data_IF_389484086427
#
_entry.id   IF_389484086427
#
_cell.length_a   1.000
_cell.length_b   1.000
_cell.length_c   1.000
_cell.angle_alpha   90.00
_cell.angle_beta   90.00
_cell.angle_gamma   90.00
#
_symmetry.space_group_name_H-M   'P 1'
#
loop_
_entity.id
_entity.type
_entity.pdbx_description
1 polymer ?
#
# COMPACT_ATOMS: atom_id res chain seq x y z
N UNK A 1 -16.19 -19.77 -20.03
CA UNK A 1 -16.78 -20.03 -18.47
C UNK A 1 -16.10 -20.74 -17.37
N UNK A 2 -16.30 -20.02 -16.26
CA UNK A 2 -15.66 -20.68 -15.20
C UNK A 2 -15.95 -21.85 -15.07
N UNK A 3 -15.12 -22.92 -14.88
CA UNK A 3 -15.50 -24.45 -14.29
C UNK A 3 -16.32 -24.34 -13.26
N UNK A 4 -16.98 -25.59 -12.54
CA UNK A 4 -17.39 -25.62 -11.43
C UNK A 4 -16.35 -26.11 -10.17
N UNK A 5 -15.71 -27.06 -11.28
CA UNK A 5 -14.10 -27.25 -10.38
C UNK A 5 -13.61 -26.00 -9.63
N UNK A 6 -13.65 -25.01 -10.44
CA UNK A 6 -12.37 -23.83 -10.12
C UNK A 6 -13.32 -22.88 -9.22
N UNK A 7 -14.32 -22.98 -9.01
CA UNK A 7 -15.32 -22.64 -8.11
C UNK A 7 -14.80 -23.46 -6.04
N UNK A 8 -14.83 -24.43 -6.37
CA UNK A 8 -14.08 -25.56 -4.88
C UNK A 8 -12.63 -25.50 -4.85
N UNK A 9 -11.92 -25.27 -5.95
CA UNK A 9 -10.50 -25.49 -5.80
C UNK A 9 -9.95 -23.90 -6.82
N UNK A 10 -9.93 -22.97 -6.22
CA UNK A 10 -9.18 -21.59 -7.27
C UNK A 10 -8.51 -22.33 -7.62
N UNK A 11 -7.94 -21.62 -9.17
CA UNK A 11 -6.83 -21.71 -9.52
C UNK A 11 -5.40 -21.10 -9.03
N UNK A 12 -4.55 -21.67 -9.39
CA UNK A 12 -2.86 -20.65 -8.57
C UNK A 12 -2.47 -19.81 -10.13
N UNK A 13 -2.44 -18.60 -9.46
CA UNK A 13 -2.37 -17.48 -10.08
C UNK A 13 -0.61 -17.14 -9.94
N UNK A 14 -0.53 -16.35 -10.49
CA UNK A 14 1.04 -15.50 -10.20
C UNK A 14 0.43 -14.11 -9.81
N UNK A 15 0.34 -13.45 -8.94
CA UNK A 15 -0.30 -11.89 -8.34
C UNK A 15 0.78 -11.15 -8.78
N UNK A 16 0.80 -10.52 -9.53
CA UNK A 16 1.34 -8.86 -10.11
C UNK A 16 0.66 -8.13 -10.24
N UNK A 17 -0.55 -7.49 -10.56
CA UNK A 17 -1.37 -6.41 -10.49
C UNK A 17 -1.30 -5.68 -9.12
N UNK A 18 -2.13 -4.37 -8.83
CA UNK A 18 -1.85 -3.93 -7.89
C UNK A 18 -2.56 -3.91 -6.44
N UNK A 19 -2.46 -5.20 -6.47
CA UNK A 19 -2.83 -6.00 -5.18
C UNK A 19 -4.36 -6.63 -5.05
N UNK A 20 -4.23 -7.81 -4.58
CA UNK A 20 -3.70 -8.59 -3.49
C UNK A 20 -1.95 -8.79 -4.45
N UNK A 21 -1.23 -9.24 -3.33
CA UNK A 21 0.20 -9.91 -3.46
C UNK A 21 -0.26 -11.68 -3.66
N UNK A 22 0.76 -12.40 -4.21
CA UNK A 22 1.07 -13.64 -3.71
C UNK A 22 1.03 -13.33 -2.35
N UNK A 23 0.96 -14.40 -1.79
CA UNK A 23 0.66 -15.21 0.00
C UNK A 23 2.20 -16.20 0.11
N UNK A 24 2.74 -15.83 1.12
CA UNK A 24 3.68 -17.23 1.31
C UNK A 24 3.29 -18.11 2.05
N UNK A 25 3.18 -19.82 1.77
CA UNK A 25 2.55 -20.67 2.14
C UNK A 25 2.64 -21.44 3.49
N UNK A 26 3.54 -20.36 4.59
CA UNK A 26 3.92 -20.07 5.94
C UNK A 26 2.63 -19.40 6.35
N UNK A 27 2.15 -18.35 5.79
CA UNK A 27 1.24 -17.48 5.87
C UNK A 27 0.10 -18.23 6.04
N UNK A 28 -0.44 -18.91 4.75
CA UNK A 28 -1.61 -19.76 4.76
C UNK A 28 -1.92 -20.69 5.54
N UNK A 29 -0.52 -21.47 5.82
CA UNK A 29 -1.02 -22.42 7.17
C UNK A 29 -1.65 -21.62 8.15
N UNK A 30 -0.74 -20.95 8.15
CA UNK A 30 -1.30 -20.18 9.80
C UNK A 30 -2.95 -20.09 9.61
N UNK A 31 -3.57 -18.90 8.40
CA UNK A 31 -4.59 -18.79 8.26
C UNK A 31 -5.48 -20.04 8.80
N UNK A 32 -5.18 -21.28 8.17
CA UNK A 32 -5.92 -22.76 7.90
C UNK A 32 -5.64 -22.99 9.73
N UNK A 33 -4.84 -22.42 10.75
CA UNK A 33 -4.63 -23.42 11.96
C UNK A 33 -6.48 -22.81 12.56
N UNK A 34 -6.35 -23.79 13.94
CA UNK A 34 -7.94 -23.58 14.67
C UNK A 34 -8.03 -22.84 15.40
N UNK A 35 -9.21 -21.93 15.00
CA UNK A 35 -9.47 -20.94 15.85
C UNK A 35 -9.74 -20.90 16.73
N UNK A 36 -9.01 -20.06 17.74
CA UNK A 36 -9.16 -19.57 19.32
C UNK A 36 -10.35 -18.66 19.61
N UNK A 37 -10.95 -18.86 20.78
CA UNK A 37 -11.62 -17.43 21.37
C UNK A 37 -10.99 -16.40 21.27
N UNK A 38 -11.81 -15.12 21.06
CA UNK A 38 -10.73 -13.97 21.45
C UNK A 38 -10.54 -13.11 22.52
N UNK A 39 -10.72 -13.77 23.14
CA UNK A 39 -10.36 -13.76 24.91
C UNK A 39 -8.85 -14.84 25.65
N UNK A 40 -8.75 -16.07 24.27
CA UNK A 40 -7.98 -16.93 24.65
C UNK A 40 -6.69 -16.45 25.28
N UNK A 41 -6.11 -16.54 26.01
CA UNK A 41 -4.72 -15.91 26.74
C UNK A 41 -3.53 -16.26 25.61
N UNK A 42 -3.36 -17.06 24.73
CA UNK A 42 -2.85 -18.11 23.48
C UNK A 42 -3.08 -17.05 22.54
N UNK A 43 -4.37 -16.21 22.28
CA UNK A 43 -4.80 -15.12 20.90
C UNK A 43 -4.11 -14.01 21.56
N UNK A 44 -4.89 -13.67 23.11
CA UNK A 44 -3.83 -12.15 23.31
C UNK A 44 -2.39 -12.19 23.64
N UNK A 45 -2.00 -12.95 23.26
CA UNK A 45 -0.17 -13.51 23.01
C UNK A 45 0.13 -13.05 21.56
N UNK A 46 -0.93 -13.63 20.90
CA UNK A 46 -0.40 -13.36 19.53
C UNK A 46 -0.89 -11.84 19.06
N UNK A 47 -2.22 -11.18 19.62
CA UNK A 47 -1.91 -9.89 18.93
C UNK A 47 -1.18 -8.81 19.49
N UNK A 48 -0.47 -8.89 21.24
CA UNK A 48 0.71 -8.60 21.83
C UNK A 48 1.65 -8.54 20.86
N UNK A 49 2.12 -9.25 20.52
CA UNK A 49 3.01 -9.65 19.15
C UNK A 49 2.88 -9.16 17.64
N UNK A 50 1.82 -9.65 17.45
CA UNK A 50 1.37 -8.40 15.78
C UNK A 50 1.52 -6.79 15.91
N UNK A 51 1.28 -6.76 17.58
CA UNK A 51 1.40 -5.01 17.76
C UNK A 51 3.24 -4.83 17.93
N UNK A 52 3.70 -5.77 18.43
CA UNK A 52 4.91 -4.82 18.43
C UNK A 52 5.87 -5.37 16.94
N UNK A 53 5.54 -6.48 15.94
CA UNK A 53 5.75 -6.56 14.95
C UNK A 53 5.34 -5.49 13.85
N UNK A 54 4.13 -4.80 13.94
CA UNK A 54 3.79 -3.75 13.10
C UNK A 54 4.38 -2.52 13.77
N UNK A 55 4.74 -2.18 14.90
CA UNK A 55 5.46 -1.48 15.64
C UNK A 55 6.93 -1.12 15.09
N UNK A 56 7.70 -2.63 14.77
CA UNK A 56 9.02 -2.19 14.07
C UNK A 56 8.75 -2.24 12.54
N UNK A 57 7.85 -2.69 11.90
CA UNK A 57 7.23 -2.58 10.30
C UNK A 57 7.14 -0.87 9.99
N UNK A 58 6.61 -0.21 11.06
CA UNK A 58 6.07 1.05 10.85
C UNK A 58 7.26 1.91 11.38
N UNK A 59 8.47 1.62 11.62
CA UNK A 59 9.97 2.02 12.56
C UNK A 59 9.03 2.85 13.48
N UNK A 60 8.22 2.63 14.74
CA UNK A 60 7.50 3.74 15.13
C UNK A 60 7.66 3.21 16.64
N UNK A 61 7.87 4.33 17.83
CA UNK A 61 7.32 3.52 19.16
C UNK A 61 5.81 3.62 19.67
N UNK A 62 5.00 4.34 18.57
CA UNK A 62 3.45 4.44 19.06
C UNK A 62 2.86 3.37 19.74
N UNK A 63 2.24 3.98 20.67
CA UNK A 63 1.55 2.92 21.35
C UNK A 63 0.27 2.60 21.19
N UNK A 64 -0.28 3.38 20.25
CA UNK A 64 -1.27 3.10 19.76
C UNK A 64 -1.11 2.36 17.98
N UNK A 65 -0.49 1.26 18.20
CA UNK A 65 -0.31 0.31 16.92
C UNK A 65 -0.95 -1.06 16.74
N UNK A 66 -2.09 -1.21 15.65
CA UNK A 66 -3.01 -2.06 15.74
C UNK A 66 -3.21 -2.42 14.70
N UNK A 67 -3.46 -3.54 14.25
CA UNK A 67 -4.79 -3.81 12.94
C UNK A 67 -6.66 -3.70 12.96
N UNK A 68 -6.82 -2.95 12.69
CA UNK A 68 -8.28 -3.01 12.69
C UNK A 68 -8.72 -4.07 11.41
N UNK A 69 -9.57 -4.76 11.97
CA UNK A 69 -10.63 -5.74 11.31
C UNK A 69 -11.82 -4.87 10.43
N UNK A 70 -10.66 -5.08 9.17
CA UNK A 70 -11.28 -4.23 7.88
C UNK A 70 -10.10 -4.00 6.65
N UNK A 71 -10.65 -4.07 5.54
CA UNK A 71 -9.72 -3.65 4.49
C UNK A 71 -8.71 -2.42 4.74
N UNK A 72 -7.67 -2.12 3.74
CA UNK A 72 -7.04 -0.59 3.55
C UNK A 72 -8.20 0.06 4.29
N UNK A 73 -9.18 0.44 3.24
CA UNK A 73 -10.33 1.58 3.15
C UNK A 73 -10.71 1.58 4.81
N UNK A 74 -10.82 0.66 5.76
CA UNK A 74 -11.26 1.11 6.83
C UNK A 74 -9.95 1.21 7.82
N UNK A 75 -9.06 1.57 7.70
CA UNK A 75 -7.99 1.72 8.41
C UNK A 75 -8.03 3.60 7.49
N UNK A 76 -8.39 3.79 6.49
CA UNK A 76 -8.44 5.24 6.12
C UNK A 76 -9.48 6.14 6.95
N UNK A 77 -10.71 4.92 6.75
CA UNK A 77 -12.08 5.72 7.62
C UNK A 77 -11.91 5.83 9.23
N UNK A 78 -11.02 5.18 9.96
CA UNK A 78 -10.75 5.08 10.87
C UNK A 78 -9.53 6.07 11.19
N UNK A 79 -9.11 6.50 10.63
CA UNK A 79 -8.12 7.49 10.51
C UNK A 79 -8.89 8.81 10.16
N UNK A 80 -9.26 8.83 9.74
CA UNK A 80 -10.43 10.10 9.54
C UNK A 80 -11.53 10.33 10.44
N UNK A 81 -12.16 9.13 10.96
CA UNK A 81 -13.36 9.56 11.39
C UNK A 81 -13.04 9.95 13.05
N UNK A 82 -11.55 9.24 13.59
CA UNK A 82 -11.21 9.75 14.77
C UNK A 82 -10.55 11.46 14.96
N UNK A 83 -9.78 11.55 13.89
CA UNK A 83 -9.08 12.65 13.63
C UNK A 83 -9.71 14.32 13.36
N UNK A 84 -10.84 13.77 12.32
CA UNK A 84 -12.11 14.96 12.25
C UNK A 84 -13.23 14.78 12.57
N UNK A 85 -13.76 16.36 13.23
CA UNK A 85 -15.13 16.38 13.76
C UNK A 85 -15.64 17.43 12.32
N UNK A 86 -17.26 17.85 12.18
CA UNK A 86 -17.45 18.32 11.41
C UNK A 86 -16.76 19.86 11.72
N UNK A 87 -16.71 20.39 10.49
CA UNK A 87 -16.48 21.51 10.56
C UNK A 87 -14.91 21.42 10.65
N UNK A 88 -14.29 20.73 10.81
CA UNK A 88 -12.54 20.56 10.89
C UNK A 88 -12.33 20.97 9.59
N UNK A 89 -11.08 21.83 9.56
CA UNK A 89 -10.65 22.37 8.61
C UNK A 89 -9.10 20.95 8.13
N UNK A 90 -9.32 20.28 6.76
CA UNK A 90 -8.49 19.26 6.68
C UNK A 90 -7.41 19.52 4.63
N UNK A 91 -6.44 19.41 4.78
CA UNK A 91 -5.90 19.35 3.37
C UNK A 91 -5.70 18.18 2.74
N UNK A 92 -6.07 18.01 1.73
CA UNK A 92 -6.10 16.55 1.29
C UNK A 92 -5.20 16.59 -0.31
N UNK A 93 -4.33 15.79 -0.54
CA UNK A 93 -3.28 16.03 -1.92
C UNK A 93 -3.91 14.81 -2.10
N UNK A 94 -4.22 15.38 -3.70
CA UNK A 94 -4.46 14.35 -4.69
C UNK A 94 -4.04 14.21 -5.98
N UNK A 95 -3.28 12.97 -5.99
CA UNK A 95 -2.36 12.97 -7.01
C UNK A 95 -3.05 11.88 -8.17
N UNK A 96 -4.35 10.85 -7.41
CA UNK A 96 -4.60 9.69 -8.15
C UNK A 96 -6.24 9.37 -7.25
N UNK A 97 -6.43 8.20 -7.56
CA UNK A 97 -7.65 7.49 -7.16
C UNK A 97 -7.88 7.67 -5.43
N UNK A 98 -6.79 7.15 -4.86
CA UNK A 98 -6.58 6.87 -3.40
C UNK A 98 -6.69 8.46 -2.47
N UNK A 99 -5.48 9.29 -2.84
CA UNK A 99 -6.22 11.09 -2.82
C UNK A 99 -7.58 11.11 -2.88
N UNK A 100 -8.12 10.98 -3.72
CA UNK A 100 -9.28 11.68 -4.11
C UNK A 100 -10.04 10.33 -3.35
N UNK A 101 -10.32 9.25 -3.24
CA UNK A 101 -11.20 8.58 -1.96
C UNK A 101 -10.94 9.67 -0.73
N UNK A 102 -9.86 9.80 -0.35
CA UNK A 102 -9.11 10.45 1.25
C UNK A 102 -10.37 11.53 1.35
N UNK A 103 -10.50 12.34 0.68
CA UNK A 103 -11.48 13.49 -0.08
C UNK A 103 -12.90 13.69 -0.04
N UNK A 104 -13.04 12.31 -0.40
CA UNK A 104 -14.29 11.93 -0.40
C UNK A 104 -14.91 11.38 0.85
N UNK A 105 -13.86 10.90 2.11
CA UNK A 105 -14.04 10.24 3.79
C UNK A 105 -13.92 11.12 4.15
N UNK A 106 -12.95 12.51 3.58
CA UNK A 106 -12.93 13.38 4.83
C UNK A 106 -14.64 14.28 4.45
N UNK A 107 -15.04 14.42 3.79
CA UNK A 107 -16.09 14.90 3.58
C UNK A 107 -17.23 14.41 3.41
N UNK A 108 -17.60 13.24 3.59
CA UNK A 108 -18.82 12.47 4.44
C UNK A 108 -18.41 12.78 5.99
N UNK A 109 -17.38 12.42 6.59
CA UNK A 109 -17.33 12.86 8.27
C UNK A 109 -17.35 14.46 8.58
N UNK A 110 -17.69 15.07 7.40
CA UNK A 110 -17.90 16.95 7.36
C UNK A 110 -16.70 17.71 7.91
N UNK A 111 -15.84 16.98 7.16
CA UNK A 111 -14.52 18.11 6.98
C UNK A 111 -14.97 19.44 5.93
N UNK A 112 -14.61 20.44 6.31
CA UNK A 112 -14.08 21.37 5.25
C UNK A 112 -12.58 21.13 4.34
N UNK A 113 -13.06 21.07 3.34
CA UNK A 113 -11.51 20.12 2.64
C UNK A 113 -11.11 20.96 1.80
N UNK A 114 -9.74 21.55 1.74
CA UNK A 114 -9.18 22.19 1.43
C UNK A 114 -8.04 21.16 -0.25
N UNK A 115 -8.09 20.98 -1.20
CA UNK A 115 -7.43 20.08 -2.09
C UNK A 115 -6.19 20.86 -2.70
N UNK A 116 -5.03 19.96 -2.71
CA UNK A 116 -4.25 20.47 -3.69
C UNK A 116 -4.11 19.33 -4.36
N UNK A 117 -4.54 19.41 -6.03
CA UNK A 117 -4.65 18.54 -7.01
C UNK A 117 -3.47 19.08 -8.11
N UNK A 118 -2.72 17.48 -8.27
CA UNK A 118 -1.65 17.59 -9.32
C UNK A 118 -1.93 16.78 -10.56
N UNK A 119 -1.07 16.81 -11.78
CA UNK A 119 -1.34 15.87 -12.76
C UNK A 119 -1.38 14.74 -12.12
N UNK A 120 -1.92 13.58 -12.95
CA UNK A 120 -1.67 12.26 -12.63
C UNK A 120 -0.31 11.62 -13.02
N UNK A 121 0.16 11.14 -11.97
CA UNK A 121 2.15 10.42 -12.17
C UNK A 121 2.59 11.85 -11.64
N UNK A 122 2.69 12.75 -11.08
CA UNK A 122 3.19 13.08 -10.33
C UNK A 122 3.24 13.61 -9.47
N UNK A 123 3.76 14.22 -8.69
CA UNK A 123 4.19 13.75 -6.72
C UNK A 123 3.41 15.66 -6.37
N UNK A 124 3.15 16.11 -4.85
CA UNK A 124 2.89 17.58 -4.73
C UNK A 124 3.89 17.66 -3.99
N UNK A 125 4.39 18.90 -4.79
CA UNK A 125 5.47 19.71 -4.38
C UNK A 125 5.63 20.50 -2.49
N UNK A 126 6.63 20.28 -1.96
CA UNK A 126 6.10 20.75 -0.80
C UNK A 126 5.75 22.22 -0.31
N UNK A 127 6.10 23.24 -1.21
CA UNK A 127 5.90 24.64 -1.88
C UNK A 127 4.42 24.96 -1.63
N UNK A 128 3.52 24.17 -2.24
CA UNK A 128 2.60 24.04 -2.62
C UNK A 128 1.70 23.67 -1.04
N UNK A 129 2.01 22.83 -0.55
CA UNK A 129 1.91 23.03 1.10
C UNK A 129 1.48 23.58 1.82
N UNK A 130 2.78 24.42 1.85
CA UNK A 130 3.47 25.76 2.23
C UNK A 130 2.41 26.65 2.06
N UNK A 131 2.24 26.88 0.88
CA UNK A 131 1.02 27.42 0.38
C UNK A 131 -0.19 27.66 1.12
N UNK A 132 -1.10 26.33 1.01
CA UNK A 132 -2.57 26.26 1.49
C UNK A 132 -2.13 26.07 3.05
N UNK A 133 -1.52 25.53 3.74
CA UNK A 133 -1.20 25.76 4.78
C UNK A 133 -1.30 27.15 5.23
N UNK A 134 -0.42 28.30 4.81
CA UNK A 134 -0.45 29.93 4.50
C UNK A 134 -1.63 29.84 4.82
N UNK A 135 -2.41 29.46 3.41
CA UNK A 135 -3.77 30.01 2.69
C UNK A 135 -5.05 29.57 3.70
N UNK A 136 -5.05 28.89 4.69
CA UNK A 136 -5.72 27.77 5.82
C UNK A 136 -4.84 27.56 7.22
N UNK A 137 -5.03 28.67 7.51
CA UNK A 137 -4.22 28.45 9.29
C UNK A 137 -4.69 27.82 9.92
N UNK A 138 -5.98 26.67 10.22
CA UNK A 138 -6.73 26.58 10.66
C UNK A 138 -7.34 24.94 10.64
N UNK A 139 -6.24 24.46 9.68
CA UNK A 139 -5.91 23.32 9.16
C UNK A 139 -5.50 22.14 10.04
N UNK A 140 -6.45 21.40 10.73
CA UNK A 140 -6.46 20.46 11.73
C UNK A 140 -5.37 19.23 11.03
N UNK A 141 -5.77 19.28 10.11
CA UNK A 141 -5.08 17.55 9.47
C UNK A 141 -4.81 17.64 7.67
N UNK A 142 -3.43 17.38 7.56
CA UNK A 142 -3.05 17.43 6.12
C UNK A 142 -2.80 15.64 5.87
N UNK A 143 -3.94 15.42 4.66
CA UNK A 143 -3.23 14.06 4.40
C UNK A 143 -3.01 14.13 3.07
N UNK A 144 -2.39 12.63 2.74
CA UNK A 144 -1.68 12.36 1.47
C UNK A 144 -1.60 10.88 1.31
N UNK A 145 -1.16 10.98 -0.02
CA UNK A 145 -0.93 9.04 -0.04
C UNK A 145 0.18 9.45 -0.46
N UNK A 146 1.32 8.25 0.04
CA UNK A 146 2.88 8.06 0.59
C UNK A 146 3.12 7.03 -1.24
N UNK A 147 2.11 6.26 -1.80
CA UNK A 147 2.45 5.38 -2.69
C UNK A 147 1.10 5.27 -3.50
N UNK A 148 1.07 6.11 -4.22
CA UNK A 148 -0.43 6.22 -5.28
C UNK A 148 -0.72 5.25 -6.21
N UNK A 149 -1.28 4.30 -5.86
CA UNK A 149 -1.50 2.66 -6.63
C UNK A 149 -2.01 2.98 -8.23
N UNK A 150 -2.60 4.05 -8.06
CA UNK A 150 -3.61 4.30 -9.53
C UNK A 150 -2.04 4.92 -10.80
N UNK A 151 -1.08 5.90 -10.04
CA UNK A 151 -0.62 5.91 -10.99
C UNK A 151 0.94 6.09 -11.04
N UNK A 152 1.77 4.21 -10.03
CA UNK A 152 2.51 4.22 -9.33
C UNK A 152 3.56 5.14 -9.48
N UNK A 153 2.91 6.18 -8.64
CA UNK A 153 3.82 7.68 -7.71
C UNK A 153 3.95 7.09 -7.05
N UNK A 154 5.37 7.61 -6.27
CA UNK A 154 5.88 7.72 -5.20
C UNK A 154 6.24 9.50 -4.37
N UNK A 155 5.34 9.45 -3.47
CA UNK A 155 5.32 10.85 -2.66
C UNK A 155 6.90 11.05 -2.03
N UNK A 156 8.06 12.04 -2.20
CA UNK A 156 8.97 12.12 -1.14
C UNK A 156 8.08 12.87 0.20
N UNK A 157 8.12 12.15 1.24
CA UNK A 157 8.20 12.83 2.27
C UNK A 157 8.55 13.86 3.31
N UNK A 158 9.86 13.86 3.20
CA UNK A 158 10.71 14.01 4.23
C UNK A 158 10.54 15.86 4.40
N UNK A 159 10.76 16.51 3.57
CA UNK A 159 10.47 18.41 3.29
C UNK A 159 8.64 18.67 3.91
N UNK A 160 7.98 17.68 3.31
CA UNK A 160 6.57 17.72 3.54
C UNK A 160 6.45 17.92 5.06
N UNK A 161 6.94 16.46 5.46
CA UNK A 161 6.87 16.43 7.27
C UNK A 161 6.60 17.63 7.68
N UNK A 162 8.34 18.15 7.94
CA UNK A 162 8.52 18.98 8.77
C UNK A 162 8.19 20.33 8.15
N UNK A 163 7.47 20.78 7.23
CA UNK A 163 6.20 22.03 6.66
C UNK A 163 5.05 21.99 7.36
N UNK A 164 4.71 20.45 7.34
CA UNK A 164 3.02 20.38 8.28
C UNK A 164 3.67 20.37 9.87
N UNK A 165 4.58 19.53 10.54
CA UNK A 165 4.86 19.84 11.93
C UNK A 165 5.06 21.25 12.02
N UNK A 166 5.95 22.34 11.38
CA UNK A 166 5.76 23.41 11.76
C UNK A 166 5.06 24.51 11.88
N UNK A 167 3.88 24.01 10.91
CA UNK A 167 2.39 24.42 10.83
C UNK A 167 1.62 24.18 12.17
N UNK A 168 1.68 22.98 12.75
CA UNK A 168 1.16 22.18 13.94
C UNK A 168 0.14 21.27 13.43
N UNK A 169 -0.26 21.43 12.27
CA UNK A 169 -1.45 20.05 12.34
C UNK A 169 -0.89 18.81 12.23
N UNK A 170 -1.81 18.02 11.99
CA UNK A 170 -1.48 16.38 12.20
C UNK A 170 -0.99 16.14 10.53
N UNK A 171 -0.20 14.98 10.04
CA UNK A 171 0.52 14.51 9.31
C UNK A 171 -0.44 12.91 9.47
N UNK A 172 -1.54 13.03 8.10
CA UNK A 172 -2.38 11.95 7.98
C UNK A 172 -1.77 10.65 6.74
N UNK A 173 -1.16 9.65 6.75
CA UNK A 173 -0.68 9.47 5.89
C UNK A 173 -1.17 7.69 5.59
N UNK A 174 -1.33 7.70 3.76
CA UNK A 174 -2.12 6.47 3.71
C UNK A 174 -0.34 6.01 2.78
N UNK A 175 -0.54 4.34 3.37
CA UNK A 175 0.61 3.68 3.37
C UNK A 175 0.43 2.48 2.91
N UNK A 176 -0.73 2.24 2.33
CA UNK A 176 -1.20 0.93 1.59
C UNK A 176 -0.26 0.30 0.76
N UNK A 177 0.21 0.59 -0.04
CA UNK A 177 1.32 0.24 -1.03
C UNK A 177 2.90 0.41 -0.70
N UNK A 178 3.13 1.02 0.21
CA UNK A 178 4.33 1.41 0.97
C UNK A 178 4.97 0.25 1.64
N UNK A 179 3.71 -0.08 2.98
CA UNK A 179 4.30 -0.35 4.14
C UNK A 179 4.68 -1.44 4.21
N UNK A 180 6.34 -1.36 4.15
CA UNK A 180 7.03 -2.93 4.31
C UNK A 180 8.27 -2.75 3.11
N UNK A 181 7.33 -2.02 1.91
CA UNK A 181 7.97 -2.38 0.27
C UNK A 181 8.83 -1.22 -0.23
N UNK A 182 9.16 0.38 0.63
CA UNK A 182 10.17 1.57 0.58
C UNK A 182 9.79 1.62 1.98
N UNK A 183 11.30 2.70 2.03
CA UNK A 183 11.46 3.42 3.40
C UNK A 183 10.15 4.25 4.06
N UNK A 184 9.56 3.97 5.62
CA UNK A 184 8.20 4.53 6.14
C UNK A 184 8.91 4.96 7.30
N UNK A 185 9.48 5.67 7.83
CA UNK A 185 10.13 6.09 9.05
C UNK A 185 9.17 6.77 9.77
N UNK A 186 7.92 6.01 10.23
CA UNK A 186 7.04 7.08 10.83
C UNK A 186 7.63 7.92 11.86
N UNK A 187 8.32 7.90 12.88
CA UNK A 187 8.64 8.34 14.02
C UNK A 187 9.44 9.65 13.30
N UNK A 188 10.79 9.04 12.58
CA UNK A 188 11.64 10.09 12.41
C UNK A 188 10.78 11.37 11.21
N UNK A 189 9.33 10.90 10.34
CA UNK A 189 8.72 11.91 9.35
C UNK A 189 7.91 12.45 10.76
N UNK A 190 7.68 11.80 11.62
CA UNK A 190 6.57 12.68 12.78
C UNK A 190 4.98 12.47 11.84
N UNK A 191 5.01 11.11 11.37
CA UNK A 191 3.63 10.80 10.78
C UNK A 191 2.56 10.72 12.28
N UNK A 192 1.81 11.90 12.58
CA UNK A 192 0.22 11.30 13.16
C UNK A 192 -0.53 10.50 12.99
N UNK A 193 -0.87 10.02 11.85
CA UNK A 193 -1.73 8.83 11.85
C UNK A 193 -1.08 8.03 10.53
N UNK A 194 -1.23 6.66 10.36
CA UNK A 194 -0.80 5.84 9.55
C UNK A 194 -1.72 4.91 8.97
N UNK A 195 -1.93 4.14 8.18
CA UNK A 195 -2.90 3.01 7.43
C UNK A 195 -2.35 2.17 6.54
N UNK A 196 -1.87 1.10 6.53
CA UNK A 196 -2.09 -0.06 5.61
C UNK A 196 -2.97 -1.04 5.08
N UNK A 197 -2.91 -1.70 3.90
CA UNK A 197 -3.88 -2.62 3.86
C UNK A 197 -2.56 -3.90 4.18
N UNK A 198 -2.80 -5.11 4.54
CA UNK A 198 -2.41 -6.76 4.24
C UNK A 198 -2.03 -7.48 3.55
N UNK A 199 -2.74 -6.73 2.04
CA UNK A 199 -2.94 -7.25 0.88
C UNK A 199 -1.87 -7.01 -0.21
N UNK A 200 -0.62 -5.95 0.23
CA UNK A 200 0.27 -5.39 -0.60
C UNK A 200 1.24 -5.77 -0.19
N UNK A 201 2.85 -5.00 0.57
CA UNK A 201 3.65 -5.49 0.64
C UNK A 201 4.07 -6.26 1.59
N UNK A 202 3.40 -6.60 2.68
CA UNK A 202 3.44 -7.08 3.71
C UNK A 202 2.52 -8.93 3.13
N UNK A 203 2.15 -9.25 1.94
CA UNK A 203 2.19 -10.44 1.39
C UNK A 203 0.88 -11.29 2.59
N UNK A 204 0.01 -10.72 2.77
CA UNK A 204 -1.09 -11.38 3.81
C UNK A 204 -2.41 -11.30 2.95
N UNK A 205 -3.39 -12.07 3.02
CA UNK A 205 -4.82 -12.20 2.67
C UNK A 205 -5.27 -10.69 3.02
N UNK A 206 -6.41 -9.97 2.05
CA UNK A 206 -6.82 -9.28 2.13
C UNK A 206 -7.81 -9.13 3.74
N UNK A 207 -8.39 -8.12 4.66
CA UNK A 207 -8.91 -8.80 5.72
C UNK A 207 -8.63 -7.80 6.97
N UNK A 208 -7.61 -7.06 7.21
CA UNK A 208 -6.99 -6.55 7.88
C UNK A 208 -6.37 -5.27 7.72
N UNK A 209 -6.38 -4.01 8.15
CA UNK A 209 -5.78 -2.55 8.29
C UNK A 209 -4.78 -2.66 9.14
N UNK A 210 -3.44 -2.61 9.09
CA UNK A 210 -2.71 -2.21 10.35
C UNK A 210 -3.12 -0.68 10.15
N UNK A 211 -2.95 -0.07 11.46
CA UNK A 211 -2.85 1.56 11.59
C UNK A 211 -1.68 1.81 12.61
N UNK A 212 -1.52 2.87 12.47
CA UNK A 212 -0.20 3.96 13.69
C UNK A 212 -1.21 4.77 14.10
N UNK A 213 -0.82 5.52 15.46
CA UNK A 213 -1.05 6.41 15.64
C UNK A 213 -0.32 7.77 16.77
N UNK A 214 0.06 8.51 16.82
CA UNK A 214 1.07 9.44 17.45
C UNK A 214 0.33 9.61 18.87
N UNK A 215 1.21 10.39 19.82
CA UNK A 215 0.70 11.18 21.08
C UNK A 215 -0.38 12.03 20.66
N UNK A 216 0.03 12.92 19.54
CA UNK A 216 -0.52 14.24 19.33
C UNK A 216 -1.52 13.66 18.71
N UNK A 217 -1.91 12.82 17.96
CA UNK A 217 -3.07 12.15 17.33
C UNK A 217 -4.01 11.68 18.60
N UNK A 218 -3.51 10.95 19.83
CA UNK A 218 -4.29 10.65 20.88
C UNK A 218 -4.73 11.76 21.37
N UNK A 219 -3.82 12.71 21.58
CA UNK A 219 -4.40 14.09 22.14
C UNK A 219 -5.21 14.71 21.51
N UNK A 220 -5.68 14.65 20.40
CA UNK A 220 -6.56 15.49 19.18
C UNK A 220 -7.76 14.60 19.48
N UNK A 221 -7.88 13.13 19.51
CA UNK A 221 -9.11 12.05 19.70
C UNK A 221 -9.41 12.66 21.16
N UNK A 222 -8.77 12.77 22.30
CA UNK A 222 -9.06 12.80 23.37
C UNK A 222 -9.51 14.28 23.86
N UNK A 223 -9.33 15.33 22.90
CA UNK A 223 -9.93 16.76 23.00
C UNK A 223 -11.07 16.49 21.98
N UNK A 224 -11.60 16.05 21.35
CA UNK A 224 -12.78 16.00 20.53
C UNK A 224 -14.06 16.05 21.44
N UNK A 225 -14.94 16.89 21.18
CA UNK A 225 -16.43 17.50 21.39
C UNK A 225 -17.24 16.68 21.25
N UNK A 226 -17.27 15.79 20.24
CA UNK A 226 -18.69 15.33 19.75
C UNK A 226 -17.97 13.01 19.72
N UNK A 227 -19.00 12.12 19.88
CA UNK A 227 -18.75 10.97 19.79
C UNK A 227 -18.49 10.48 18.26
N UNK A 228 -17.03 9.54 18.07
CA UNK A 228 -16.80 9.37 16.83
C UNK A 228 -17.83 8.78 16.13
N UNK A 229 -18.07 9.25 14.51
CA UNK A 229 -19.58 8.74 14.14
C UNK A 229 -19.66 7.26 14.03
N UNK A 230 -18.72 6.98 14.09
CA UNK A 230 -18.16 5.56 13.75
C UNK A 230 -18.15 4.26 14.80
N UNK A 231 -19.30 3.87 15.59
CA UNK A 231 -19.00 3.37 16.40
C UNK A 231 -18.11 2.42 16.04
N UNK A 232 -17.95 1.04 15.26
CA UNK A 232 -16.88 -0.02 14.84
C UNK A 232 -15.57 0.71 14.76
N UNK A 233 -15.24 1.70 14.42
CA UNK A 233 -14.12 2.46 13.94
C UNK A 233 -13.86 3.39 15.14
N UNK A 234 -14.12 3.42 16.09
CA UNK A 234 -13.67 4.22 17.49
C UNK A 234 -12.88 4.20 17.75
N UNK A 235 -11.27 4.81 17.44
CA UNK A 235 -10.26 4.07 18.36
C UNK A 235 -10.31 3.84 19.39
N UNK A 236 -11.01 5.36 20.37
CA UNK A 236 -10.89 4.93 22.08
C UNK A 236 -11.32 3.26 22.53
N UNK A 237 -12.33 3.04 22.09
CA UNK A 237 -12.60 1.74 22.25
C UNK A 237 -11.76 0.69 21.74
N UNK A 238 -11.16 0.44 20.75
CA UNK A 238 -10.38 -0.72 19.86
C UNK A 238 -8.72 -0.31 20.89
N UNK A 239 -8.77 0.79 21.73
CA UNK A 239 -7.24 1.05 21.93
C UNK A 239 -7.98 0.17 23.44
N UNK A 240 -8.73 0.51 24.26
CA UNK A 240 -8.70 -0.63 25.16
C UNK A 240 -9.23 -2.25 24.98
N UNK A 241 -9.31 -2.65 23.58
CA UNK A 241 -9.60 -4.09 23.33
C UNK A 241 -8.23 -4.37 22.72
N UNK A 242 -6.86 -3.76 22.12
CA UNK A 242 -5.58 -3.92 22.27
C UNK A 242 -4.87 -3.86 23.02
N UNK A 243 -5.48 -3.00 24.13
CA UNK A 243 -4.10 -2.75 25.37
C UNK A 243 -4.74 -3.65 26.43
N UNK A 244 -4.16 -3.25 27.91
CA UNK A 244 -4.37 -4.35 28.66
C UNK A 244 -5.58 -4.73 29.38
N UNK A 245 -6.78 -3.96 29.08
CA UNK A 245 -7.71 -4.48 29.73
C UNK A 245 -8.85 -5.25 29.13
N UNK A 246 -8.48 -5.52 27.77
CA UNK A 246 -8.91 -6.40 26.77
C UNK A 246 -10.39 -6.38 26.94
N UNK A 247 -10.88 -5.03 26.87
CA UNK A 247 -12.32 -4.98 26.70
C UNK A 247 -13.05 -5.34 25.84
N UNK A 248 -13.93 -5.91 25.87
CA UNK A 248 -14.53 -6.41 24.74
C UNK A 248 -15.35 -5.81 23.86
N UNK A 249 -15.08 -5.53 22.27
CA UNK A 249 -15.46 -4.75 21.49
C UNK A 249 -16.02 -5.43 20.19
N UNK A 250 -15.43 -6.27 19.60
CA UNK A 250 -15.88 -7.31 18.90
C UNK A 250 -15.40 -8.30 18.77
N UNK A 251 -16.08 -9.54 18.27
CA UNK A 251 -15.15 -10.23 17.86
C UNK A 251 -14.11 -10.67 16.46
N UNK A 252 -12.66 -10.45 17.10
CA UNK A 252 -11.52 -10.55 15.86
C UNK A 252 -11.76 -10.86 14.89
N UNK A 253 -11.48 -11.35 13.47
CA UNK A 253 -10.93 -11.82 13.08
C UNK A 253 -9.57 -13.02 12.87
N UNK A 254 -9.70 -14.07 13.99
CA UNK A 254 -8.98 -14.48 14.36
C UNK A 254 -7.93 -14.98 13.67
N UNK A 255 -8.22 -16.36 12.74
CA UNK A 255 -6.94 -16.95 11.88
C UNK A 255 -6.54 -15.44 10.93
N UNK A 256 -7.13 -14.47 10.44
CA UNK A 256 -6.55 -13.46 9.86
C UNK A 256 -5.27 -12.34 10.55
N UNK A 257 -5.46 -12.60 11.98
CA UNK A 257 -4.56 -12.09 12.43
C UNK A 257 -3.40 -12.99 12.66
N UNK A 258 -3.72 -14.12 12.86
CA UNK A 258 -2.62 -15.13 12.94
C UNK A 258 -1.60 -14.85 11.12
N UNK A 259 -2.57 -15.08 10.59
CA UNK A 259 -2.15 -14.68 9.07
C UNK A 259 -0.90 -13.58 8.80
N UNK A 260 -1.75 -12.37 9.77
CA UNK A 260 -0.78 -11.05 9.57
C UNK A 260 0.57 -11.31 10.64
N UNK A 261 0.69 -12.52 11.67
CA UNK A 261 1.50 -11.94 12.42
C UNK A 261 2.43 -12.52 11.95
N UNK A 262 2.08 -13.40 11.17
CA UNK A 262 3.27 -14.60 10.19
C UNK A 262 3.90 -14.27 9.26
N UNK A 263 2.97 -12.91 8.72
CA UNK A 263 3.28 -12.08 7.30
C UNK A 263 4.45 -11.07 7.96
N UNK A 264 4.01 -10.94 9.13
CA UNK A 264 5.19 -9.55 9.64
C UNK A 264 6.54 -10.65 9.81
N UNK A 265 6.65 -11.59 10.47
CA UNK A 265 7.53 -12.36 11.18
C UNK A 265 8.65 -12.87 10.08
N UNK A 266 7.96 -13.07 8.91
CA UNK A 266 8.85 -13.29 7.53
C UNK A 266 8.63 -11.55 7.03
N UNK A 267 9.12 -10.69 7.30
CA UNK A 267 9.58 -9.27 7.23
C UNK A 267 10.51 -9.20 8.03
N UNK A 268 10.53 -9.68 9.38
CA UNK A 268 11.35 -9.08 10.32
C UNK A 268 12.47 -10.55 10.06
N UNK A 269 12.26 -11.91 9.78
CA UNK A 269 13.28 -12.44 9.38
C UNK A 269 14.01 -12.00 8.21
N UNK A 270 13.74 -11.65 7.00
CA UNK A 270 14.21 -10.86 5.99
C UNK A 270 15.06 -9.92 6.24
N UNK A 271 14.31 -9.02 7.40
CA UNK A 271 14.74 -7.64 7.52
C UNK A 271 14.12 -6.31 6.59
N UNK A 272 13.87 -5.58 7.14
CA UNK A 272 13.11 -4.57 6.50
C UNK A 272 13.92 -4.02 5.53
N UNK A 273 15.39 -3.58 5.77
CA UNK A 273 16.45 -3.10 5.01
C UNK A 273 16.85 -3.78 3.71
N UNK A 274 16.42 -4.99 3.84
CA UNK A 274 16.90 -5.83 2.70
C UNK A 274 16.01 -6.03 1.54
N UNK A 275 14.49 -6.08 2.64
CA UNK A 275 12.90 -5.99 1.69
C UNK A 275 13.05 -5.24 1.04
N UNK A 276 13.54 -3.93 1.71
CA UNK A 276 13.03 -2.64 0.59
C UNK A 276 14.34 -2.56 -0.49
N UNK A 277 15.18 -3.18 -0.06
CA UNK A 277 16.84 -3.57 -0.93
C UNK A 277 16.13 -4.21 -2.49
N UNK A 278 15.64 -5.21 -1.84
CA UNK A 278 14.61 -6.28 -2.93
C UNK A 278 13.73 -5.92 -4.15
N UNK A 279 12.50 -5.01 -3.19
CA UNK A 279 12.35 -4.31 -3.82
C UNK A 279 12.65 -3.73 -5.48
N UNK A 280 13.77 -2.82 -4.82
CA UNK A 280 14.13 -1.81 -5.60
C UNK A 280 14.91 -2.45 -6.30
N UNK A 281 15.60 -3.63 -6.31
CA UNK A 281 16.21 -4.29 -7.79
C UNK A 281 15.79 -5.04 -8.97
N UNK A 282 13.92 -5.69 -8.11
CA UNK A 282 13.25 -5.49 -9.44
C UNK A 282 12.81 -4.93 -9.69
N UNK A 283 11.93 -3.90 -9.14
CA UNK A 283 11.90 -2.93 -9.78
C UNK A 283 12.93 -2.01 -10.88
N UNK A 284 14.31 -2.28 -11.11
CA UNK A 284 15.23 -1.81 -11.82
C UNK A 284 15.52 -2.68 -12.97
N UNK A 285 15.26 -4.30 -12.38
CA UNK A 285 15.07 -5.31 -13.57
C UNK A 285 13.69 -4.95 -14.08
N UNK A 286 12.45 -5.49 -13.94
CA UNK A 286 11.01 -4.59 -14.69
C UNK A 286 11.56 -3.48 -15.67
N UNK A 287 11.84 -2.72 -14.87
CA UNK A 287 11.92 -1.31 -15.34
C UNK A 287 13.28 -1.05 -16.99
N UNK A 288 14.20 -1.58 -16.82
CA UNK A 288 14.95 -2.02 -17.70
C UNK A 288 14.42 -3.03 -19.01
N UNK A 289 13.60 -4.35 -18.19
CA UNK A 289 13.46 -4.64 -19.54
C UNK A 289 11.75 -3.77 -20.60
N UNK A 290 11.08 -3.73 -20.11
CA UNK A 290 9.54 -2.80 -19.86
C UNK A 290 10.43 -1.47 -21.25
N UNK A 291 11.77 -1.06 -20.78
CA UNK A 291 12.06 0.53 -21.39
C UNK A 291 13.02 -0.07 -22.63
N UNK A 292 13.45 -1.64 -22.54
CA UNK A 292 13.97 -2.68 -23.93
C UNK A 292 12.84 -2.74 -24.30
N UNK A 293 11.53 -3.00 -24.33
CA UNK A 293 10.64 -3.41 -25.27
C UNK A 293 9.93 -2.24 -26.20
N UNK A 294 10.62 -0.34 -25.26
CA UNK A 294 10.12 0.52 -25.56
C UNK A 294 8.31 0.73 -25.10
N UNK A 295 8.48 0.46 -24.09
CA UNK A 295 7.38 0.61 -23.34
C UNK A 295 7.89 1.65 -22.26
N UNK A 296 6.77 2.98 -21.91
CA UNK A 296 7.60 4.05 -20.98
C UNK A 296 6.61 4.00 -19.58
N UNK A 297 7.20 4.38 -18.80
CA UNK A 297 6.72 4.72 -17.48
C UNK A 297 5.78 5.81 -17.45
N UNK A 298 4.85 5.63 -16.95
CA UNK A 298 3.68 7.20 -16.28
C UNK A 298 4.31 7.79 -15.53
N UNK A 299 4.53 7.46 -14.06
CA UNK A 299 4.94 8.39 -12.90
C UNK A 299 6.40 9.03 -13.38
N UNK A 300 6.47 10.27 -13.19
CA UNK A 300 7.64 11.12 -12.87
C UNK A 300 8.44 10.70 -11.91
N UNK A 301 8.23 10.52 -10.87
CA UNK A 301 8.93 9.32 -9.39
C UNK A 301 8.32 8.27 -9.07
N UNK A 302 8.98 7.31 -9.71
CA UNK A 302 8.45 5.70 -10.03
C UNK A 302 8.21 5.53 -8.48
N UNK A 303 7.07 4.82 -7.51
CA UNK A 303 7.20 3.62 -6.68
C UNK A 303 7.85 2.58 -6.99
N UNK A 304 8.80 1.87 -6.71
CA UNK A 304 9.29 0.44 -6.96
C UNK A 304 8.37 -0.31 -6.69
N UNK A 305 7.29 -0.37 -5.46
CA UNK A 305 6.37 -1.98 -5.10
C UNK A 305 5.58 -1.68 -6.49
N UNK A 306 4.84 -0.79 -7.41
CA UNK A 306 4.03 -0.64 -8.16
C UNK A 306 4.48 0.22 -9.49
N UNK A 307 4.51 -0.22 -10.76
CA UNK A 307 4.72 -0.20 -11.84
C UNK A 307 3.76 0.41 -12.82
N UNK A 308 3.45 1.62 -13.44
CA UNK A 308 2.16 1.96 -14.22
C UNK A 308 3.03 2.34 -15.14
N UNK A 309 2.92 1.78 -16.79
CA UNK A 309 3.32 2.40 -17.50
C UNK A 309 2.24 2.08 -18.47
N UNK A 310 2.64 2.68 -19.88
CA UNK A 310 1.76 2.92 -20.71
C UNK A 310 1.18 1.87 -21.83
N UNK A 311 0.10 1.66 -22.02
CA UNK A 311 0.00 0.44 -23.14
C UNK A 311 0.58 0.96 -24.59
N UNK A 312 1.20 0.10 -25.54
CA UNK A 312 1.69 0.86 -26.84
C UNK A 312 0.23 1.04 -27.71
N UNK A 313 0.72 2.21 -28.53
CA UNK A 313 0.04 2.32 -29.18
C UNK A 313 -0.56 1.23 -30.00
N UNK A 314 -1.57 1.06 -30.36
CA UNK A 314 -2.60 -0.11 -31.18
C UNK A 314 -2.48 -1.24 -30.65
N UNK A 315 -2.19 -1.92 -29.48
CA UNK A 315 -1.99 -2.73 -28.72
C UNK A 315 -3.34 -2.82 -27.77
N UNK A 316 -4.15 -3.44 -27.82
CA UNK A 316 -5.78 -3.93 -26.65
C UNK A 316 -5.14 -4.18 -25.42
N UNK A 317 -5.47 -3.00 -24.50
CA UNK A 317 -4.85 -3.37 -23.03
C UNK A 317 -5.76 -4.58 -22.46
N UNK A 318 -7.13 -4.82 -22.77
CA UNK A 318 -7.90 -6.20 -22.19
C UNK A 318 -7.62 -7.37 -22.78
N UNK A 319 -7.02 -7.24 -23.89
CA UNK A 319 -6.62 -8.41 -23.96
C UNK A 319 -5.48 -9.12 -24.31
N UNK A 320 -4.32 -7.80 -24.06
CA UNK A 320 -3.46 -8.41 -23.56
C UNK A 320 -3.11 -8.65 -21.67
N UNK A 321 -3.77 -8.55 -21.02
CA UNK A 321 -4.14 -9.20 -19.73
C UNK A 321 -5.02 -10.07 -19.80
N UNK A 322 -5.69 -10.07 -20.51
CA UNK A 322 -6.73 -11.82 -20.71
C UNK A 322 -6.13 -12.81 -21.13
N UNK A 323 -4.84 -12.66 -22.07
CA UNK A 323 -4.17 -13.35 -22.58
C UNK A 323 -2.80 -14.22 -21.25
N UNK A 324 -2.81 -12.63 -20.92
CA UNK A 324 -1.15 -12.95 -19.72
C UNK A 324 -1.93 -13.78 -18.74
N UNK A 325 -3.72 -13.34 -18.62
CA UNK A 325 -4.38 -14.73 -17.33
C UNK A 325 -4.26 -16.09 -17.96
N UNK A 326 -4.95 -16.37 -19.25
CA UNK A 326 -5.33 -17.14 -19.52
C UNK A 326 -4.28 -18.11 -20.02
N UNK A 327 -2.88 -17.32 -20.21
CA UNK A 327 -2.20 -18.38 -21.25
C UNK A 327 -0.93 -18.45 -20.16
N UNK A 328 -0.85 -17.50 -19.18
CA UNK A 328 0.19 -17.75 -18.64
C UNK A 328 -0.23 -17.62 -17.13
N UNK A 329 -1.14 -17.73 -16.53
CA UNK A 329 -1.44 -17.52 -15.43
C UNK A 329 -1.28 -16.28 -14.54
N UNK A 330 -0.84 -15.34 -15.45
CA UNK A 330 -0.32 -13.68 -14.39
C UNK A 330 -1.73 -12.88 -14.44
N UNK A 331 -1.76 -12.51 -13.46
CA UNK A 331 -2.76 -11.63 -13.60
C UNK A 331 -1.74 -9.99 -12.98
N UNK A 332 -2.12 -8.79 -14.09
CA UNK A 332 -1.99 -7.41 -13.98
C UNK A 332 -2.77 -6.70 -13.94
N UNK A 333 -2.90 -5.55 -13.58
CA UNK A 333 -3.66 -4.22 -13.13
C UNK A 333 -4.30 -3.39 -14.76
N UNK A 334 -5.48 -3.02 -14.66
CA UNK A 334 -5.90 -2.03 -15.96
C UNK A 334 -5.38 -0.63 -15.37
N UNK A 335 -5.24 0.08 -16.21
CA UNK A 335 -5.39 1.42 -15.70
C UNK A 335 -6.45 1.71 -14.65
N UNK A 336 -6.68 3.30 -14.34
CA UNK A 336 -7.82 3.82 -13.51
C UNK A 336 -7.58 5.34 -14.58
N UNK A 337 -9.05 6.11 -14.29
CA UNK A 337 -9.34 7.18 -13.94
C UNK A 337 -8.94 7.94 -15.87
N UNK A 338 -8.37 8.50 -15.72
CA UNK A 338 -8.01 8.89 -17.66
C UNK A 338 -6.98 7.96 -18.00
N UNK A 339 -6.21 7.30 -16.83
CA UNK A 339 -5.44 6.12 -17.89
C UNK A 339 -6.37 4.42 -18.36
N UNK A 340 -7.30 4.59 -18.05
CA UNK A 340 -8.06 3.57 -18.09
C UNK A 340 -8.26 3.06 -19.46
N UNK A 341 -7.75 2.16 -20.06
CA UNK A 341 -7.49 1.43 -21.13
C UNK A 341 -6.14 1.89 -21.99
N UNK A 342 -5.40 2.65 -20.66
CA UNK A 342 -3.90 3.14 -21.73
C UNK A 342 -2.86 2.95 -20.91
N UNK A 343 -3.40 1.98 -19.70
CA UNK A 343 -2.26 1.92 -18.53
C UNK A 343 -2.11 0.32 -18.33
N UNK A 344 -1.29 -0.29 -18.05
CA UNK A 344 -0.69 -1.21 -17.07
C UNK A 344 -0.63 -0.86 -15.96
N UNK A 345 -0.84 -1.55 -15.11
CA UNK A 345 -0.20 -1.84 -13.62
C UNK A 345 0.53 -3.09 -13.01
N UNK A 346 1.75 -3.06 -13.05
CA UNK A 346 2.78 -4.78 -12.89
C UNK A 346 2.98 -4.04 -11.19
N UNK A 347 2.30 -4.87 -10.03
CA UNK A 347 2.94 -5.12 -8.62
C UNK A 347 4.23 -5.96 -8.71
N UNK A 348 5.07 -5.23 -7.88
CA UNK A 348 6.19 -6.05 -7.37
C UNK A 348 5.74 -6.00 -6.01
N UNK A 349 5.17 -6.62 -4.91
CA UNK A 349 4.93 -6.39 -3.68
C UNK A 349 5.22 -7.72 -3.16
N UNK A 350 5.92 -7.61 -1.85
CA UNK A 350 5.89 -8.65 -0.77
C UNK A 350 6.46 -9.93 -1.78
N UNK A 351 6.01 -10.94 -1.87
CA UNK A 351 6.50 -12.35 -2.42
C UNK A 351 6.59 -12.19 -3.67
N UNK A 352 5.27 -11.22 -4.11
CA UNK A 352 5.31 -10.85 -5.61
C UNK A 352 6.83 -9.84 -6.32
N UNK A 353 7.67 -9.52 -5.62
CA UNK A 353 8.75 -8.89 -5.58
C UNK A 353 10.22 -10.23 -5.52
N UNK A 354 9.91 -11.25 -6.51
CA UNK A 354 10.96 -11.61 -6.72
C UNK A 354 11.73 -11.63 -8.68
N UNK A 355 12.94 -12.40 -8.63
CA UNK A 355 13.37 -12.23 -9.74
C UNK A 355 12.38 -13.33 -10.97
N UNK A 356 12.12 -14.30 -10.48
CA UNK A 356 11.41 -15.46 -10.81
C UNK A 356 9.70 -14.20 -11.71
N UNK A 357 9.50 -13.62 -10.74
CA UNK A 357 7.84 -12.71 -11.05
C UNK A 357 8.01 -11.84 -12.11
N UNK A 358 9.62 -11.27 -12.13
CA UNK A 358 10.07 -10.06 -13.33
C UNK A 358 10.30 -11.19 -14.74
N UNK A 359 11.25 -12.34 -14.68
CA UNK A 359 11.45 -13.31 -15.62
C UNK A 359 10.21 -13.55 -16.80
N UNK A 360 9.13 -13.75 -15.59
CA UNK A 360 7.81 -14.33 -16.41
C UNK A 360 6.98 -13.20 -17.33
N UNK A 361 6.71 -12.55 -16.37
CA UNK A 361 6.21 -11.21 -16.54
C UNK A 361 6.89 -10.80 -18.03
N UNK A 362 8.38 -10.44 -18.00
CA UNK A 362 8.58 -9.89 -19.16
C UNK A 362 8.89 -11.16 -20.40
N UNK A 363 8.97 -11.66 -20.26
CA UNK A 363 9.10 -13.18 -21.09
C UNK A 363 7.43 -13.44 -21.86
N UNK A 364 6.85 -13.38 -20.79
CA UNK A 364 5.18 -13.69 -20.97
C UNK A 364 4.96 -12.14 -22.24
N UNK A 365 4.96 -10.96 -21.99
CA UNK A 365 4.47 -9.72 -22.54
C UNK A 365 5.10 -9.72 -23.81
N UNK A 366 6.51 -10.03 -23.65
CA UNK A 366 7.68 -10.36 -24.96
C UNK A 366 6.46 -10.69 -26.08
N UNK A 367 6.63 -12.09 -25.60
CA UNK A 367 5.44 -12.98 -26.66
C UNK A 367 4.45 -12.48 -27.00
N UNK A 368 3.52 -12.41 -25.35
CA UNK A 368 2.10 -11.54 -26.18
C UNK A 368 2.07 -10.68 -27.20
N UNK A 369 3.21 -9.52 -26.91
CA UNK A 369 3.04 -8.12 -27.81
C UNK A 369 3.54 -8.72 -29.40
N UNK A 370 4.82 -9.22 -29.25
CA UNK A 370 5.08 -9.71 -30.14
C UNK A 370 3.72 -10.03 -31.79
N UNK A 371 2.92 -11.17 -30.97
CA UNK A 371 1.64 -12.01 -31.50
C UNK A 371 0.57 -10.92 -31.76
N UNK A 372 0.66 -9.62 -30.99
CA UNK A 372 -0.12 -8.60 -31.20
C UNK A 372 0.22 -7.58 -32.21
N UNK A 373 1.20 -7.86 -32.61
CA UNK A 373 1.76 -7.22 -34.12
C UNK A 373 2.45 -5.69 -33.39
N UNK A 374 3.14 -5.85 -32.44
CA UNK A 374 3.71 -5.00 -32.35
C UNK A 374 5.47 -5.03 -31.76
N UNK A 375 6.03 -4.47 -32.74
CA UNK A 375 7.40 -3.86 -33.32
C UNK A 375 8.06 -4.28 -32.07
N UNK A 376 9.34 -5.47 -31.68
CA UNK A 376 10.24 -5.31 -30.50
C UNK A 376 11.59 -6.53 -30.87
N UNK A 377 12.28 -6.45 -30.43
CA UNK A 377 13.37 -7.05 -30.68
C UNK A 377 13.59 -8.35 -29.12
N UNK A 378 12.73 -9.65 -29.58
CA UNK A 378 13.30 -10.63 -29.12
C UNK A 378 14.05 -11.17 -28.24
N UNK A 379 14.16 -11.03 -26.89
CA UNK A 379 14.98 -11.24 -25.43
C UNK A 379 15.75 -10.24 -25.35
N UNK A 380 15.45 -9.04 -25.85
CA UNK A 380 15.85 -8.03 -25.16
C UNK A 380 15.43 -7.66 -23.81
N UNK A 381 13.97 -7.57 -23.17
CA UNK A 381 13.36 -7.28 -22.20
C UNK A 381 14.44 -8.37 -21.16
N UNK A 382 14.64 -9.68 -21.06
CA UNK A 382 15.33 -10.57 -20.41
C UNK A 382 16.61 -10.12 -20.37
N UNK A 383 17.64 -9.67 -21.19
CA UNK A 383 18.61 -9.34 -21.64
C UNK A 383 18.97 -7.72 -20.97
N UNK A 384 18.47 -7.37 -20.59
CA UNK A 384 18.34 -5.96 -20.15
C UNK A 384 17.51 -5.84 -18.71
N UNK A 385 17.15 -7.09 -18.36
CA UNK A 385 16.44 -6.98 -16.68
C UNK A 385 17.91 -7.69 -16.26
N UNK A 386 18.29 -8.92 -16.78
CA UNK A 386 19.84 -9.60 -16.59
C UNK A 386 20.99 -8.52 -16.08
N UNK A 387 21.01 -7.43 -17.18
CA UNK A 387 22.24 -6.53 -17.01
C UNK A 387 21.69 -5.68 -15.57
N UNK A 388 20.92 -5.50 -15.68
CA UNK A 388 20.21 -4.09 -14.94
C UNK A 388 20.35 -4.94 -12.87
N UNK A 389 20.33 -6.63 -13.20
CA UNK A 389 20.31 -6.85 -12.07
C UNK A 389 22.28 -7.36 -11.38
N UNK A 390 22.79 -7.47 -12.25
CA UNK A 390 24.50 -7.11 -12.27
C UNK A 390 24.61 -6.19 -11.48
N UNK A 391 24.09 -5.08 -11.86
CA UNK A 391 25.02 -3.31 -11.38
C UNK A 391 24.07 -3.54 -10.69
N UNK A 392 22.81 -3.42 -10.13
CA UNK A 392 22.41 -3.58 -8.81
C UNK A 392 23.23 -4.54 -7.35
N UNK A 393 23.65 -5.62 -8.17
CA UNK A 393 24.66 -6.15 -7.03
C UNK A 393 25.78 -5.77 -6.53
N UNK A 394 26.72 -4.92 -7.76
CA UNK A 394 27.87 -4.24 -7.77
C UNK A 394 27.46 -2.94 -6.29
N UNK A 395 26.84 -2.54 -6.71
CA UNK A 395 26.42 -1.50 -5.62
C UNK A 395 26.01 -1.68 -4.49
N UNK A 396 25.30 -2.96 -4.37
CA UNK A 396 25.80 -2.97 -3.23
C UNK A 396 27.13 -3.73 -1.79
N UNK A 397 27.94 -4.00 -2.86
CA UNK A 397 29.37 -4.28 -2.56
C UNK A 397 30.42 -2.91 -2.43
N UNK A 398 29.71 -2.21 -2.45
CA UNK A 398 30.91 -0.31 -2.40
C UNK A 398 29.96 -0.07 -1.46
#
# INVERSE_FOLDING_TARGET
MIAEQDLQFPPQRVLMGPGPSDVAPRVLRALAAPTLGHLDPCYLRIMDQTRDLLRKVFQTNNDMTLAISGTGSAGMEACVCNLIEPGDEMIVCVAGVFGGRMKDVAQRYGAVVHTIEVPWGTHVEPEKIAEMLKAYPQTKVVGLVHAETSTGMHQPMEEISQIIQAHGALLLVDAVTSLGGVPLPVDQWKIDACYSGTQKCLSCPPGLSPVTFSARALEAMDKRKSKVTSWYLDMSMLRNYWGSDRAYHHTAPINMTYALREALQIVMEEGLAKRIARHTKHHRMLRAGLEAMGIRYIPTHSLTTLNAIHVPEGVDDARVRRRLLEEYGIEIGAGLGPFKGKAWRIGLMGESSSRRHVTLVLAALESILQTEGFSLELGAALSAAAAAEKEAEVAVVV
#
